data_IF_234087713008
#
_entry.id   IF_234087713008
#
_cell.length_a   1.000
_cell.length_b   1.000
_cell.length_c   1.000
_cell.angle_alpha   90.00
_cell.angle_beta   90.00
_cell.angle_gamma   90.00
#
_symmetry.space_group_name_H-M   'P 1'
#
loop_
_entity.id
_entity.type
_entity.pdbx_description
1 polymer ?
#
# COMPACT_ATOMS: atom_id res chain seq x y z
N UNK A 1 -34.81 -15.89 -64.57
CA UNK A 1 -35.76 -14.73 -64.23
C UNK A 1 -36.32 -15.52 -63.28
N UNK A 2 -36.35 -14.74 -61.85
CA UNK A 2 -35.74 -14.11 -61.26
C UNK A 2 -35.66 -14.40 -59.85
N UNK A 3 -34.45 -14.16 -58.86
CA UNK A 3 -34.56 -12.50 -57.98
C UNK A 3 -35.59 -12.53 -57.13
N UNK A 4 -35.21 -11.89 -55.89
CA UNK A 4 -35.82 -11.17 -54.51
C UNK A 4 -36.73 -12.51 -53.84
N UNK A 5 -37.24 -12.73 -52.95
CA UNK A 5 -36.83 -11.24 -51.62
C UNK A 5 -37.58 -11.79 -50.41
N UNK A 6 -37.09 -11.36 -49.20
CA UNK A 6 -35.43 -11.15 -48.86
C UNK A 6 -35.59 -11.36 -46.62
N UNK A 7 -34.63 -11.28 -46.31
CA UNK A 7 -34.71 -11.56 -44.46
C UNK A 7 -35.60 -10.30 -44.39
N UNK A 8 -36.09 -11.05 -42.97
CA UNK A 8 -36.21 -10.17 -41.82
C UNK A 8 -35.02 -10.34 -40.82
N UNK A 9 -34.13 -9.45 -40.93
CA UNK A 9 -33.38 -9.56 -39.46
C UNK A 9 -33.97 -8.46 -38.55
N UNK A 10 -34.63 -9.64 -37.69
CA UNK A 10 -35.41 -8.75 -36.39
C UNK A 10 -35.44 -9.22 -34.97
N UNK A 11 -34.15 -10.35 -34.57
CA UNK A 11 -34.16 -10.73 -33.52
C UNK A 11 -33.29 -10.07 -32.27
N UNK A 12 -33.25 -9.19 -32.30
CA UNK A 12 -32.76 -8.06 -31.72
C UNK A 12 -33.21 -6.77 -30.65
N UNK A 13 -34.45 -6.26 -31.21
CA UNK A 13 -35.04 -5.62 -30.47
C UNK A 13 -36.18 -5.88 -29.44
N UNK A 14 -36.52 -6.86 -29.35
CA UNK A 14 -37.51 -7.73 -28.20
C UNK A 14 -36.88 -7.87 -26.85
N UNK A 15 -35.67 -7.63 -26.74
CA UNK A 15 -34.72 -8.44 -25.62
C UNK A 15 -34.68 -7.29 -24.48
N UNK A 16 -34.77 -5.95 -25.06
CA UNK A 16 -34.46 -4.77 -24.11
C UNK A 16 -36.10 -4.23 -23.21
N UNK A 17 -36.93 -4.01 -24.29
CA UNK A 17 -38.02 -4.11 -24.09
C UNK A 17 -38.88 -4.86 -22.60
N UNK A 18 -38.67 -6.45 -22.49
CA UNK A 18 -38.51 -7.57 -21.58
C UNK A 18 -37.83 -7.29 -20.77
N UNK A 19 -36.45 -6.95 -20.70
CA UNK A 19 -35.65 -6.53 -18.92
C UNK A 19 -36.36 -5.44 -18.30
N UNK A 20 -36.87 -4.85 -19.47
CA UNK A 20 -37.83 -3.07 -18.74
C UNK A 20 -38.85 -3.57 -17.65
N UNK A 21 -39.46 -4.30 -18.37
CA UNK A 21 -40.94 -4.95 -18.01
C UNK A 21 -40.78 -5.88 -16.75
N UNK A 22 -39.74 -6.51 -17.12
CA UNK A 22 -39.12 -8.08 -15.86
C UNK A 22 -38.37 -7.06 -14.36
N UNK A 23 -37.95 -6.05 -15.21
CA UNK A 23 -37.31 -5.01 -13.56
C UNK A 23 -38.27 -4.22 -13.18
N UNK A 24 -39.73 -3.60 -13.79
CA UNK A 24 -40.77 -3.30 -13.46
C UNK A 24 -41.26 -3.68 -12.20
N UNK A 25 -41.44 -4.97 -12.83
CA UNK A 25 -42.77 -6.08 -12.25
C UNK A 25 -41.71 -6.50 -10.90
N UNK A 26 -40.71 -6.89 -11.05
CA UNK A 26 -39.64 -7.46 -9.67
C UNK A 26 -38.77 -6.56 -9.14
N UNK A 27 -39.28 -5.55 -8.92
CA UNK A 27 -38.59 -4.06 -8.43
C UNK A 27 -38.30 -4.43 -7.04
N UNK A 28 -39.20 -4.51 -6.22
CA UNK A 28 -39.34 -4.89 -4.73
C UNK A 28 -38.20 -6.29 -4.91
N UNK A 29 -37.96 -7.14 -5.32
CA UNK A 29 -36.79 -7.97 -5.30
C UNK A 29 -35.69 -7.74 -5.72
N UNK A 30 -35.63 -7.22 -6.37
CA UNK A 30 -34.19 -6.05 -6.75
C UNK A 30 -34.34 -5.02 -5.27
N UNK A 31 -34.48 -4.67 -4.95
CA UNK A 31 -34.32 -3.61 -3.77
C UNK A 31 -34.14 -4.42 -2.52
N UNK A 32 -34.56 -5.44 -2.24
CA UNK A 32 -34.44 -5.94 -1.45
C UNK A 32 -33.51 -6.87 -1.15
N UNK A 33 -32.61 -7.55 -2.38
CA UNK A 33 -31.36 -7.92 -2.63
C UNK A 33 -30.40 -6.47 -2.25
N UNK A 34 -30.60 -5.16 -3.32
CA UNK A 34 -29.58 -4.39 -3.24
C UNK A 34 -29.76 -4.01 -2.03
N UNK A 35 -30.74 -3.93 -0.99
CA UNK A 35 -30.34 -3.39 0.24
C UNK A 35 -29.83 -4.75 1.63
N UNK A 36 -29.96 -5.68 0.81
CA UNK A 36 -29.34 -6.57 2.24
C UNK A 36 -27.68 -7.04 1.75
N UNK A 37 -27.39 -6.55 0.16
CA UNK A 37 -25.75 -6.42 -0.12
C UNK A 37 -24.98 -5.06 0.26
N UNK A 38 -26.13 -4.22 0.54
CA UNK A 38 -25.55 -2.79 1.00
C UNK A 38 -25.31 -3.13 3.17
N UNK A 39 -26.12 -3.46 3.23
CA UNK A 39 -26.11 -3.54 4.47
C UNK A 39 -25.17 -4.33 4.84
N UNK A 40 -24.82 -5.88 4.30
CA UNK A 40 -23.70 -6.84 4.97
C UNK A 40 -22.35 -5.66 4.24
N UNK A 41 -22.56 -5.32 3.17
CA UNK A 41 -21.25 -4.09 2.71
C UNK A 41 -21.60 -3.28 3.97
N UNK A 42 -21.67 -2.63 4.33
CA UNK A 42 -21.92 -1.99 5.51
C UNK A 42 -21.22 -2.42 6.85
N UNK A 43 -21.90 -3.53 7.52
CA UNK A 43 -21.59 -3.86 7.92
C UNK A 43 -20.25 -4.34 8.20
N UNK A 44 -19.54 -5.59 7.26
CA UNK A 44 -18.50 -5.78 7.08
C UNK A 44 -17.03 -4.48 7.21
N UNK A 45 -17.56 -3.47 6.22
CA UNK A 45 -16.66 -2.01 6.13
C UNK A 45 -16.35 -1.23 7.57
N UNK A 46 -17.36 -1.30 8.48
CA UNK A 46 -17.93 -0.36 9.86
C UNK A 46 -16.85 -1.82 10.77
N UNK A 47 -16.66 -2.81 10.21
CA UNK A 47 -15.84 -4.26 11.19
C UNK A 47 -14.09 -4.19 10.78
N UNK A 48 -13.88 -3.96 9.41
CA UNK A 48 -12.72 -3.78 9.27
C UNK A 48 -11.89 -2.70 9.56
N UNK A 49 -10.54 -3.11 10.49
CA UNK A 49 -10.06 -1.99 11.00
C UNK A 49 -8.98 -1.08 10.35
N UNK A 50 -8.88 0.15 10.23
CA UNK A 50 -8.40 0.99 9.64
C UNK A 50 -6.61 0.88 9.53
N UNK A 51 -6.27 0.77 8.23
CA UNK A 51 -4.64 0.23 7.90
C UNK A 51 -3.69 1.98 7.82
N UNK A 52 -3.01 2.29 8.58
CA UNK A 52 -2.46 3.35 8.81
C UNK A 52 -0.92 3.37 8.14
N UNK A 53 -0.27 3.87 7.25
CA UNK A 53 1.05 4.43 6.41
C UNK A 53 1.45 5.73 7.20
N UNK A 54 2.47 5.78 7.49
CA UNK A 54 3.56 6.81 7.67
C UNK A 54 5.02 6.94 6.70
N UNK A 55 5.02 7.89 5.82
CA UNK A 55 6.37 8.35 4.78
C UNK A 55 7.27 9.51 5.08
N UNK A 56 8.27 9.45 5.19
CA UNK A 56 9.33 10.21 5.50
C UNK A 56 10.65 10.47 4.21
N UNK A 57 11.06 11.67 4.01
CA UNK A 57 12.31 11.84 3.37
C UNK A 57 13.63 12.21 3.63
N UNK A 58 14.63 11.64 4.02
CA UNK A 58 15.85 11.93 4.56
C UNK A 58 16.61 11.84 3.03
N UNK A 59 18.05 13.41 3.37
CA UNK A 59 18.64 13.54 2.31
C UNK A 59 19.82 12.65 3.08
N UNK A 60 20.37 12.14 1.91
CA UNK A 60 21.62 11.44 2.53
C UNK A 60 22.90 11.66 1.99
N UNK A 61 23.61 12.74 2.43
CA UNK A 61 25.54 13.37 1.94
C UNK A 61 26.35 12.57 2.37
N UNK A 62 27.36 12.43 1.78
CA UNK A 62 28.77 11.85 2.09
C UNK A 62 29.33 12.35 3.19
N UNK A 63 29.90 12.47 4.24
CA UNK A 63 30.74 13.19 5.66
C UNK A 63 31.74 13.56 4.01
N UNK A 64 31.88 15.12 3.86
CA UNK A 64 33.59 15.49 3.28
C UNK A 64 34.26 15.65 3.82
N UNK A 65 35.22 15.26 4.52
CA UNK A 65 36.28 15.59 5.42
C UNK A 65 36.60 16.83 4.94
N UNK A 66 36.38 18.19 6.01
CA UNK A 66 36.65 19.47 5.85
C UNK A 66 38.03 19.89 6.11
N UNK A 67 38.99 18.87 5.21
CA UNK A 67 40.42 18.90 5.84
C UNK A 67 40.93 19.39 3.82
N UNK A 68 39.73 19.97 3.18
CA UNK A 68 39.91 20.46 2.01
C UNK A 68 40.46 21.77 1.34
N UNK A 69 41.36 22.30 2.37
CA UNK A 69 41.71 23.63 2.08
C UNK A 69 43.28 24.03 2.35
N UNK A 70 43.50 23.21 3.50
CA UNK A 70 45.24 23.51 3.32
C UNK A 70 46.20 22.93 2.18
N UNK A 71 45.90 23.59 1.11
CA UNK A 71 46.74 22.69 -0.09
C UNK A 71 46.01 22.68 -1.55
N UNK A 72 44.04 23.20 -1.33
CA UNK A 72 44.13 23.42 -2.78
C UNK A 72 43.56 22.13 -3.53
N UNK A 73 43.45 21.18 -3.35
CA UNK A 73 42.82 19.86 -4.34
C UNK A 73 42.11 19.34 -3.19
N UNK A 74 40.50 19.95 -3.80
CA UNK A 74 38.97 19.25 -3.65
C UNK A 74 39.04 17.71 -4.13
N UNK A 75 39.42 16.88 -2.96
CA UNK A 75 39.00 15.27 -2.93
C UNK A 75 38.03 14.91 -3.99
N UNK A 76 38.32 14.71 -5.43
CA UNK A 76 36.45 14.20 -5.54
C UNK A 76 36.33 12.62 -5.04
N UNK A 77 35.60 12.79 -3.92
CA UNK A 77 34.35 11.62 -3.82
C UNK A 77 34.03 10.85 -4.72
N UNK A 78 34.48 9.75 -4.91
CA UNK A 78 34.34 8.84 -5.89
C UNK A 78 32.90 8.35 -5.80
N UNK A 79 32.06 8.25 -7.12
CA UNK A 79 31.20 7.61 -6.71
C UNK A 79 30.91 6.26 -6.55
N UNK A 80 30.29 5.69 -5.23
CA UNK A 80 30.18 4.63 -4.13
C UNK A 80 28.65 3.57 -4.99
N UNK A 81 28.45 3.18 -5.34
CA UNK A 81 27.30 2.37 -5.52
C UNK A 81 26.73 1.67 -4.46
N UNK A 82 27.36 1.38 -3.68
CA UNK A 82 27.32 0.50 -2.42
C UNK A 82 26.39 1.47 -1.17
N UNK A 83 27.43 3.04 -1.18
CA UNK A 83 27.05 3.79 -0.42
C UNK A 83 25.33 3.96 0.20
N UNK A 84 24.83 3.95 -0.78
CA UNK A 84 22.95 4.18 -0.25
C UNK A 84 22.13 3.01 0.12
N UNK A 85 22.67 1.43 -0.29
CA UNK A 85 22.79 0.10 0.54
C UNK A 85 23.26 0.07 1.37
N UNK A 86 24.15 0.87 2.04
CA UNK A 86 25.16 0.60 3.58
C UNK A 86 24.16 1.57 4.23
N UNK A 87 23.47 2.97 4.21
CA UNK A 87 22.87 3.92 4.78
C UNK A 87 21.08 2.82 4.47
N UNK A 88 21.02 2.02 3.70
CA UNK A 88 19.39 1.34 4.06
C UNK A 88 19.55 0.69 5.19
N UNK A 89 20.72 -0.08 5.00
CA UNK A 89 21.20 -1.46 6.18
C UNK A 89 21.36 -0.79 7.38
N UNK A 90 22.10 0.69 7.55
CA UNK A 90 22.28 1.39 8.99
C UNK A 90 21.01 1.95 9.57
N UNK A 91 19.68 2.23 8.49
CA UNK A 91 18.42 2.88 9.07
C UNK A 91 17.72 1.51 9.77
N UNK A 92 17.50 -0.05 8.92
CA UNK A 92 17.08 -0.92 9.14
C UNK A 92 17.47 -1.61 10.69
N UNK A 93 19.07 -1.29 10.89
CA UNK A 93 20.12 -2.25 12.06
C UNK A 93 19.51 -1.94 13.18
N UNK A 94 19.82 -3.08 13.90
CA UNK A 94 19.49 -3.50 15.46
C UNK A 94 19.68 -2.02 15.89
N UNK A 95 20.76 -1.33 16.21
CA UNK A 95 20.90 -0.01 17.00
C UNK A 95 19.78 1.37 16.90
N UNK A 96 19.04 0.84 15.68
CA UNK A 96 18.36 2.00 14.96
C UNK A 96 16.84 1.60 15.08
N UNK A 97 16.42 0.36 15.70
CA UNK A 97 15.46 -0.10 15.52
C UNK A 97 14.85 -0.64 16.85
N UNK A 98 15.89 -0.81 17.76
CA UNK A 98 15.38 -0.95 19.45
C UNK A 98 15.51 -0.11 20.20
N UNK A 99 15.71 1.20 19.94
CA UNK A 99 14.99 1.72 20.72
C UNK A 99 13.94 2.58 20.24
N UNK A 100 13.56 2.28 18.96
CA UNK A 100 12.39 2.34 18.63
C UNK A 100 11.16 1.39 19.12
N UNK A 101 11.27 0.45 19.12
CA UNK A 101 10.55 -0.77 19.81
C UNK A 101 10.14 0.13 21.25
N UNK A 102 11.71 0.65 22.12
CA UNK A 102 11.37 0.66 23.48
C UNK A 102 10.66 1.78 23.25
N UNK A 103 11.14 2.94 23.02
CA UNK A 103 9.81 4.05 22.82
C UNK A 103 8.71 4.27 22.50
N UNK A 104 8.63 3.38 21.39
CA UNK A 104 7.06 3.32 20.99
C UNK A 104 6.08 2.38 21.46
N UNK A 105 7.03 1.38 22.67
CA UNK A 105 5.83 0.51 23.02
C UNK A 105 5.40 -0.64 22.10
N UNK A 106 6.38 -0.84 21.00
CA UNK A 106 5.85 -1.86 20.23
C UNK A 106 5.47 -3.58 20.77
N UNK A 107 6.31 -3.96 21.92
CA UNK A 107 6.27 -5.89 22.41
C UNK A 107 4.89 -5.52 22.16
N UNK A 108 4.51 -4.76 23.67
CA UNK A 108 3.24 -4.78 24.02
C UNK A 108 1.93 -4.52 23.30
N UNK A 109 2.01 -3.44 22.78
CA UNK A 109 0.85 -2.87 21.42
C UNK A 109 0.88 -3.93 20.62
N UNK A 110 1.80 -4.81 20.03
CA UNK A 110 1.85 -5.86 18.77
C UNK A 110 1.62 -7.10 19.17
N UNK A 111 1.40 -7.47 20.96
CA UNK A 111 1.09 -8.77 21.41
C UNK A 111 -0.56 -8.86 21.79
N UNK A 112 -0.83 -7.37 22.07
CA UNK A 112 -2.31 -7.43 22.21
C UNK A 112 -3.19 -7.03 20.88
N UNK A 113 -1.95 -6.83 19.71
CA UNK A 113 -2.72 -6.91 18.52
C UNK A 113 -2.71 -8.11 17.54
N UNK A 114 -2.48 -8.53 17.94
CA UNK A 114 -1.96 -9.98 16.83
C UNK A 114 -2.09 -11.39 17.92
N UNK A 115 -2.26 -11.03 19.54
CA UNK A 115 -3.15 -11.81 20.52
C UNK A 115 -1.81 -12.77 21.04
N UNK A 116 -0.64 -12.33 20.97
CA UNK A 116 0.56 -12.73 20.83
C UNK A 116 0.79 -13.11 22.98
N UNK A 117 -0.28 -12.94 23.83
CA UNK A 117 0.17 -12.78 25.33
C UNK A 117 0.48 -10.97 25.81
N UNK A 118 1.03 -11.12 27.02
CA UNK A 118 1.39 -9.77 26.98
C UNK A 118 2.45 -8.83 26.38
N UNK A 119 3.63 -9.50 25.98
CA UNK A 119 5.02 -8.77 25.35
C UNK A 119 5.47 -9.76 24.63
N UNK A 120 5.25 -9.48 23.01
CA UNK A 120 6.76 -9.73 22.15
C UNK A 120 7.92 -10.10 22.15
N UNK A 121 8.86 -11.08 22.35
CA UNK A 121 9.94 -10.92 22.55
C UNK A 121 11.24 -9.98 21.13
N UNK A 122 11.63 -8.91 22.21
CA UNK A 122 12.54 -8.01 21.15
C UNK A 122 13.05 -8.21 19.88
N UNK A 123 13.53 -9.73 19.70
CA UNK A 123 13.82 -10.51 18.34
C UNK A 123 13.11 -10.74 17.17
N UNK A 124 11.10 -10.73 17.72
CA UNK A 124 10.56 -11.41 16.89
C UNK A 124 9.49 -9.50 16.45
N UNK A 125 9.07 -8.60 17.30
CA UNK A 125 8.73 -6.90 16.87
C UNK A 125 10.02 -6.72 16.12
N UNK A 126 11.39 -6.69 15.84
CA UNK A 126 12.06 -6.40 14.85
C UNK A 126 11.82 -6.85 13.55
N UNK A 127 11.72 -8.59 13.46
CA UNK A 127 11.94 -9.06 11.94
C UNK A 127 10.18 -8.37 11.65
N UNK A 128 9.24 -8.29 12.13
CA UNK A 128 8.10 -7.59 12.03
C UNK A 128 8.38 -6.18 11.63
N UNK A 129 8.83 -5.33 12.45
CA UNK A 129 9.33 -3.61 12.17
C UNK A 129 9.81 -3.53 10.53
N UNK A 130 11.10 -4.66 10.42
CA UNK A 130 11.73 -5.01 9.15
C UNK A 130 11.32 -4.98 8.29
N UNK A 131 10.21 -6.11 8.33
CA UNK A 131 8.96 -6.04 6.93
C UNK A 131 8.21 -5.40 6.66
N UNK A 132 8.15 -4.43 7.96
CA UNK A 132 7.00 -3.06 7.71
C UNK A 132 7.72 -1.75 6.77
N UNK A 133 8.83 -2.00 7.16
CA UNK A 133 9.60 -0.61 6.49
C UNK A 133 9.72 -0.72 5.66
N UNK A 134 9.19 -0.11 4.46
CA UNK A 134 9.69 0.03 2.83
C UNK A 134 10.81 1.68 2.99
N UNK A 135 11.93 1.22 2.47
CA UNK A 135 13.21 1.91 2.06
C UNK A 135 12.84 1.79 0.42
N UNK A 136 12.88 2.99 0.24
CA UNK A 136 13.07 3.30 -1.53
C UNK A 136 13.80 4.24 -1.60
N UNK A 137 14.92 4.57 -2.77
CA UNK A 137 15.67 5.85 -3.06
C UNK A 137 14.41 6.55 -4.00
N UNK A 138 14.28 8.19 -3.68
CA UNK A 138 13.73 8.53 -3.91
C UNK A 138 14.47 9.19 -5.06
N UNK A 139 14.25 9.59 -6.46
CA UNK A 139 14.05 9.93 -7.45
C UNK A 139 13.81 11.59 -7.23
N UNK A 140 14.62 12.74 -6.95
CA UNK A 140 14.06 13.73 -7.35
C UNK A 140 14.15 14.45 -8.34
N UNK A 141 13.13 14.08 -9.56
CA UNK A 141 13.15 14.55 -10.91
C UNK A 141 12.22 15.76 -10.78
N UNK A 142 12.08 16.28 -9.74
CA UNK A 142 11.23 18.23 -10.40
C UNK A 142 12.11 18.62 -11.43
N UNK A 143 11.34 18.69 -11.83
CA UNK A 143 11.50 19.75 -12.98
C UNK A 143 11.15 21.45 -12.44
#
# INVERSE_FOLDING_TARGET
>A
MEVATTQPSGSTELHFLDYWRVIRIRKSVIIIVLLLVVMTVTVVTFLLPPVYRSTARISVEKDAADIGTIGGQALYQGYDPYFLSTQFEIIQSKSVLYPVIERMDLNHKWAKRYGAGDALKQSDTIRFLQGKLGLRKSRDTSR
#
